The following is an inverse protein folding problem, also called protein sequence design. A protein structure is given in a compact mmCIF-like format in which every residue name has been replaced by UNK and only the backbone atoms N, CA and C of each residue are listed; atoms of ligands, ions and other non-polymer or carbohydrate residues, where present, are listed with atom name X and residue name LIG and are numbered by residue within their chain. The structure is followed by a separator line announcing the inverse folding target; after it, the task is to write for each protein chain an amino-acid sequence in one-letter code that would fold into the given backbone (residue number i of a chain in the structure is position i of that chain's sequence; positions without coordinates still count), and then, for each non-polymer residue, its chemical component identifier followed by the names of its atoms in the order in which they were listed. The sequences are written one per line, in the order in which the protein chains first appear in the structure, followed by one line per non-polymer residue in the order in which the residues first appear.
data_IF_548297854615
#
_entry.id   IF_548297854615
#
_cell.length_a   1.000
_cell.length_b   1.000
_cell.length_c   1.000
_cell.angle_alpha   90.00
_cell.angle_beta   90.00
_cell.angle_gamma   90.00
#
_symmetry.space_group_name_H-M   'P 1'
#
loop_
_entity.id
_entity.type
_entity.pdbx_description
1 polymer ?
#
# COMPACT_ATOMS: atom_id res chain seq x y z
N UNK A 1 -3.45 35.98 -15.51
CA UNK A 1 -4.77 35.03 -15.24
C UNK A 1 -5.89 35.58 -15.95
N UNK A 2 -6.86 34.61 -15.85
CA UNK A 2 -8.12 35.18 -16.13
C UNK A 2 -8.75 35.57 -15.08
N UNK A 3 -9.57 37.04 -14.78
CA UNK A 3 -10.23 37.14 -13.13
C UNK A 3 -11.42 36.24 -13.62
N UNK A 4 -11.84 35.81 -13.95
CA UNK A 4 -12.96 34.80 -14.10
C UNK A 4 -12.78 33.24 -13.44
N UNK A 5 -11.76 33.11 -13.70
CA UNK A 5 -11.16 31.67 -13.14
C UNK A 5 -9.74 31.61 -12.68
N UNK A 6 -10.07 31.73 -11.34
CA UNK A 6 -9.00 31.96 -10.65
C UNK A 6 -7.70 30.26 -10.46
N UNK A 7 -6.57 30.26 -11.11
CA UNK A 7 -5.81 29.05 -10.74
C UNK A 7 -6.02 28.62 -12.17
N UNK A 8 -6.27 28.61 -13.36
CA UNK A 8 -6.44 28.85 -14.89
C UNK A 8 -5.21 29.80 -15.44
N UNK A 9 -4.48 29.33 -16.33
CA UNK A 9 -3.72 29.94 -17.12
C UNK A 9 -3.27 29.20 -18.63
N UNK A 10 -3.80 29.73 -19.37
CA UNK A 10 -3.58 29.48 -20.71
C UNK A 10 -4.74 28.54 -21.55
N UNK A 11 -4.32 27.82 -22.31
CA UNK A 11 -6.26 27.07 -22.71
C UNK A 11 -5.95 26.28 -22.45
N UNK A 12 -7.58 26.05 -22.20
CA UNK A 12 -7.87 24.39 -20.85
C UNK A 12 -9.11 24.59 -21.22
N UNK A 13 -9.45 23.10 -21.99
CA UNK A 13 -10.97 22.90 -22.27
C UNK A 13 -11.52 22.58 -20.92
N UNK A 14 -12.68 22.87 -21.09
CA UNK A 14 -13.71 23.36 -19.81
C UNK A 14 -14.33 22.24 -19.38
N UNK A 15 -13.75 20.59 -19.55
CA UNK A 15 -14.22 19.96 -18.96
C UNK A 15 -12.27 19.17 -17.44
N UNK A 16 -11.81 20.46 -18.06
CA UNK A 16 -10.23 19.85 -16.91
C UNK A 16 -9.87 21.21 -16.55
N UNK A 17 -10.83 22.44 -16.04
CA UNK A 17 -10.76 22.85 -15.13
C UNK A 17 -10.76 22.82 -13.93
N UNK A 18 -11.98 21.86 -13.63
CA UNK A 18 -11.85 21.19 -12.24
C UNK A 18 -11.57 20.06 -12.51
N UNK A 19 -10.00 19.38 -11.46
CA UNK A 19 -9.92 18.30 -11.33
C UNK A 19 -11.11 17.31 -10.78
N UNK A 20 -10.78 16.02 -11.90
CA UNK A 20 -11.91 15.27 -11.53
C UNK A 20 -11.51 13.88 -10.30
N UNK A 21 -10.30 13.88 -10.08
CA UNK A 21 -10.00 13.05 -9.67
C UNK A 21 -9.20 13.70 -8.13
N UNK A 22 -9.90 13.35 -6.86
CA UNK A 22 -9.41 14.22 -5.46
C UNK A 22 -8.28 12.86 -4.89
N UNK A 23 -7.95 13.94 -3.58
CA UNK A 23 -7.08 13.25 -2.81
C UNK A 23 -7.36 11.74 -2.36
N UNK A 24 -8.83 11.74 -2.62
CA UNK A 24 -9.17 10.00 -2.20
C UNK A 24 -8.92 9.05 -3.27
N UNK A 25 -8.71 9.65 -4.19
CA UNK A 25 -7.69 9.08 -5.79
C UNK A 25 -6.39 8.40 -5.15
N UNK A 26 -5.58 9.46 -4.22
CA UNK A 26 -4.38 9.79 -3.95
C UNK A 26 -4.23 8.40 -2.99
N UNK A 27 -5.18 8.16 -2.12
CA UNK A 27 -4.99 7.85 -1.05
C UNK A 27 -5.39 5.97 -1.15
N UNK A 28 -6.62 5.90 -1.87
CA UNK A 28 -6.26 4.13 -2.78
C UNK A 28 -5.34 3.45 -3.05
N UNK A 29 -4.33 3.97 -3.99
CA UNK A 29 -3.58 3.38 -4.41
C UNK A 29 -2.38 3.22 -3.22
N UNK A 30 -2.06 4.94 -1.60
CA UNK A 30 -1.24 4.09 -0.77
C UNK A 30 -1.78 3.22 -0.42
N UNK A 31 -3.35 2.75 0.31
CA UNK A 31 -3.34 1.94 0.90
C UNK A 31 -3.16 0.58 0.27
N UNK A 32 -3.50 0.07 -0.74
CA UNK A 32 -3.31 -0.95 -1.74
C UNK A 32 -2.05 -0.80 -2.19
N UNK A 33 -1.23 -0.09 -1.92
CA UNK A 33 0.32 -0.59 -2.31
C UNK A 33 0.52 -1.21 -0.64
N UNK A 34 0.31 -0.50 0.21
CA UNK A 34 0.69 -1.41 1.91
C UNK A 34 0.06 -2.76 1.81
N UNK A 35 -0.93 -3.09 1.46
CA UNK A 35 -1.41 -4.15 0.95
C UNK A 35 -0.96 -5.04 0.07
N UNK A 36 -0.30 -4.98 -0.91
CA UNK A 36 0.59 -6.11 -1.39
C UNK A 36 1.69 -5.75 -1.09
N UNK A 37 2.46 -4.86 -0.62
CA UNK A 37 3.74 -5.15 -0.42
C UNK A 37 3.87 -6.24 1.02
N UNK A 38 3.00 -5.17 2.15
CA UNK A 38 2.99 -6.63 3.41
C UNK A 38 3.06 -7.73 3.04
N UNK A 39 2.12 -8.39 2.18
CA UNK A 39 1.86 -10.13 2.30
C UNK A 39 3.53 -10.26 1.12
N UNK A 40 3.54 -9.57 0.23
CA UNK A 40 4.68 -9.76 -0.46
C UNK A 40 5.56 -10.17 0.45
N UNK A 41 6.25 -9.06 1.38
CA UNK A 41 6.97 -9.41 3.06
C UNK A 41 6.76 -10.75 3.42
N UNK A 42 5.45 -10.97 3.86
CA UNK A 42 4.68 -12.32 4.55
C UNK A 42 5.36 -13.44 3.80
N UNK A 43 5.15 -13.58 2.68
CA UNK A 43 5.67 -14.89 1.40
C UNK A 43 6.98 -15.10 1.78
N UNK A 44 7.63 -14.15 1.76
CA UNK A 44 9.15 -14.61 2.22
C UNK A 44 9.36 -15.62 3.28
N UNK A 45 8.63 -15.40 4.43
CA UNK A 45 8.81 -16.27 5.61
C UNK A 45 8.54 -17.96 4.68
N UNK A 46 7.01 -17.89 4.69
CA UNK A 46 6.08 -19.12 4.01
C UNK A 46 6.30 -19.24 2.84
N UNK A 47 7.15 -19.18 1.92
CA UNK A 47 7.19 -19.81 0.63
C UNK A 47 8.61 -19.62 0.32
N UNK A 48 9.57 -18.88 0.49
CA UNK A 48 11.00 -18.34 0.63
C UNK A 48 11.88 -19.24 1.68
N UNK A 49 10.85 -19.42 2.90
CA UNK A 49 12.02 -19.48 3.92
C UNK A 49 12.68 -18.78 4.49
N UNK A 50 12.33 -17.09 4.51
CA UNK A 50 13.41 -16.19 5.49
C UNK A 50 13.35 -16.49 6.80
N UNK A 51 13.79 -17.36 7.56
CA UNK A 51 13.18 -17.14 8.96
C UNK A 51 13.62 -16.13 9.49
N UNK A 52 14.26 -15.10 9.50
CA UNK A 52 14.94 -14.07 10.03
C UNK A 52 13.56 -12.84 9.98
N UNK A 53 12.56 -13.46 9.05
CA UNK A 53 11.42 -11.94 8.85
C UNK A 53 10.13 -13.00 9.74
N UNK A 54 9.80 -14.30 10.26
CA UNK A 54 9.14 -14.74 10.76
C UNK A 54 8.39 -14.20 11.87
N UNK A 55 9.11 -13.46 12.74
CA UNK A 55 8.33 -12.63 13.80
C UNK A 55 7.25 -11.40 13.17
N UNK A 56 7.31 -11.26 11.99
CA UNK A 56 6.52 -10.51 11.34
C UNK A 56 5.72 -10.88 10.71
N UNK A 57 5.69 -11.78 10.23
CA UNK A 57 4.84 -12.77 9.49
C UNK A 57 2.93 -12.50 9.44
N UNK A 58 2.32 -12.83 10.78
CA UNK A 58 1.62 -12.85 11.18
C UNK A 58 1.16 -11.21 11.54
N UNK A 59 2.05 -10.74 11.36
CA UNK A 59 1.84 -9.02 11.71
C UNK A 59 1.13 -8.52 10.26
N UNK A 60 2.32 -8.67 9.11
CA UNK A 60 2.02 -8.05 7.96
C UNK A 60 1.17 -8.94 7.27
N UNK A 61 0.04 -9.89 7.67
CA UNK A 61 -1.25 -10.74 6.86
C UNK A 61 -2.23 -9.65 7.80
N UNK A 62 -2.08 -9.43 8.91
CA UNK A 62 -2.76 -8.76 9.36
C UNK A 62 -2.76 -7.16 9.14
N UNK A 63 -1.75 -6.50 8.81
CA UNK A 63 -1.80 -5.63 8.10
C UNK A 63 -2.06 -5.34 6.57
N UNK A 64 -2.05 -6.43 5.64
CA UNK A 64 -2.42 -6.31 4.69
C UNK A 64 -4.46 -6.23 4.95
N UNK A 65 -4.67 -7.45 5.92
CA UNK A 65 -6.15 -7.49 6.02
C UNK A 65 -6.77 -6.04 6.43
N UNK A 66 -6.06 -5.21 7.18
CA UNK A 66 -6.88 -3.85 7.61
C UNK A 66 -6.98 -3.07 6.80
N UNK A 67 -5.88 -3.27 5.73
CA UNK A 67 -5.80 -2.01 4.76
C UNK A 67 -6.51 -2.57 3.76
N UNK A 68 -6.62 -3.54 3.38
CA UNK A 68 -7.95 -4.24 2.57
C UNK A 68 -9.25 -3.91 2.44
N UNK A 69 -9.66 -3.63 3.79
CA UNK A 69 -10.84 -4.01 4.37
C UNK A 69 -11.14 -2.49 3.85
N UNK A 70 -10.40 -1.47 4.40
CA UNK A 70 -10.44 0.08 3.83
C UNK A 70 -10.36 0.80 3.04
N UNK A 71 -9.54 0.03 2.10
CA UNK A 71 -9.09 -0.07 0.45
C UNK A 71 -10.22 0.34 -0.09
N UNK A 72 -11.70 0.11 -0.51
CA UNK A 72 -12.41 0.22 -1.25
C UNK A 72 -13.52 1.44 -1.04
N UNK A 73 -13.49 2.15 0.39
CA UNK A 73 -14.18 3.23 0.94
C UNK A 73 -13.61 4.36 0.08
N UNK A 74 -12.12 4.64 -0.15
CA UNK A 74 -12.00 6.22 -0.63
C UNK A 74 -12.61 6.19 -2.28
N UNK A 75 -12.18 5.10 -3.26
CA UNK A 75 -13.68 4.84 -3.84
C UNK A 75 -15.08 4.98 -3.93
N UNK A 76 -15.64 4.24 -2.70
CA UNK A 76 -16.89 4.58 -2.60
C UNK A 76 -17.18 5.97 -2.14
N UNK A 77 -16.41 6.83 -1.31
CA UNK A 77 -16.79 8.25 -1.24
C UNK A 77 -16.48 9.38 -2.22
N UNK A 78 -15.40 8.65 -3.77
CA UNK A 78 -15.56 9.52 -4.75
C UNK A 78 -16.66 8.85 -5.67
N UNK A 79 -17.15 7.72 -5.39
CA UNK A 79 -18.32 7.76 -6.63
C UNK A 79 -19.62 8.72 -6.56
N UNK A 80 -20.20 9.08 -7.67
CA UNK A 80 -21.30 10.06 -7.50
C UNK A 80 -22.52 9.25 -7.49
N UNK A 81 -22.91 8.05 -7.27
CA UNK A 81 -23.70 6.85 -6.83
C UNK A 81 -23.07 5.74 -6.13
N UNK A 82 -22.58 5.98 -4.88
CA UNK A 82 -22.05 5.06 -4.30
C UNK A 82 -23.04 4.02 -4.13
N UNK A 83 -23.97 3.87 -3.96
CA UNK A 83 -24.96 2.83 -3.85
C UNK A 83 -25.52 2.44 -4.85
N UNK A 84 -24.93 1.96 -5.59
CA UNK A 84 -24.88 1.37 -7.23
C UNK A 84 -23.52 0.85 -7.37
N UNK A 85 -22.50 0.78 -6.57
CA UNK A 85 -21.44 0.50 -6.33
C UNK A 85 -21.65 -1.10 -6.57
N UNK A 86 -22.19 -1.89 -5.47
CA UNK A 86 -22.57 -3.22 -5.98
C UNK A 86 -23.13 -3.84 -7.07
N UNK A 87 -23.72 -3.07 -7.92
CA UNK A 87 -24.13 -2.96 -9.68
C UNK A 87 -23.09 -4.07 -10.43
N UNK A 88 -21.52 -3.16 -9.72
CA UNK A 88 -20.44 -4.17 -10.74
C UNK A 88 -20.54 -5.45 -10.73
N UNK A 89 -20.70 -6.10 -9.47
CA UNK A 89 -20.65 -7.73 -9.49
C UNK A 89 -21.99 -8.46 -10.06
N UNK A 90 -23.49 -7.85 -9.89
CA UNK A 90 -24.69 -8.35 -10.34
C UNK A 90 -24.68 -7.85 -11.99
N UNK A 91 -24.18 -7.55 -12.69
CA UNK A 91 -23.91 -7.00 -13.77
C UNK A 91 -22.84 -6.62 -14.50
N UNK A 92 -21.81 -7.58 -14.63
CA UNK A 92 -20.82 -6.82 -14.99
C UNK A 92 -20.53 -6.69 -15.98
N UNK A 93 -19.79 -5.54 -16.41
CA UNK A 93 -19.10 -5.27 -17.84
C UNK A 93 -17.54 -5.68 -17.86
N UNK A 94 -17.61 -6.61 -18.47
CA UNK A 94 -16.00 -7.55 -18.74
C UNK A 94 -15.23 -6.88 -19.66
N UNK A 95 -15.33 -5.95 -20.58
CA UNK A 95 -14.91 -4.86 -20.65
C UNK A 95 -14.46 -3.38 -20.04
N UNK A 96 -15.07 -3.31 -19.05
CA UNK A 96 -14.41 -2.34 -18.34
C UNK A 96 -13.41 -3.06 -17.34
N UNK A 97 -12.32 -2.15 -17.41
CA UNK A 97 -10.96 -2.41 -16.60
C UNK A 97 -11.50 -1.88 -14.74
N UNK A 98 -12.24 -1.09 -14.79
CA UNK A 98 -12.66 -0.66 -13.23
C UNK A 98 -13.62 -1.54 -12.82
N UNK A 99 -14.88 -2.18 -13.68
CA UNK A 99 -15.84 -3.04 -12.97
C UNK A 99 -14.72 -4.48 -12.71
N UNK A 100 -13.90 -5.15 -13.70
CA UNK A 100 -13.57 -6.42 -13.31
C UNK A 100 -11.98 -6.26 -12.29
N UNK A 101 -11.94 -4.66 -11.65
CA UNK A 101 -10.87 -4.85 -10.68
C UNK A 101 -11.86 -4.94 -8.76
N UNK A 102 -13.15 -4.95 -9.04
CA UNK A 102 -13.88 -5.04 -8.39
C UNK A 102 -14.14 -6.59 -7.70
N UNK A 103 -13.96 -7.51 -8.94
CA UNK A 103 -13.29 -9.03 -8.92
C UNK A 103 -12.22 -9.36 -8.26
N UNK A 104 -11.40 -8.62 -8.63
CA UNK A 104 -9.54 -8.94 -8.29
C UNK A 104 -9.37 -8.86 -6.65
N UNK A 105 -10.65 -7.53 -6.25
CA UNK A 105 -10.31 -7.15 -4.70
C UNK A 105 -10.85 -8.05 -4.11
N UNK A 106 -12.70 -8.41 -4.13
CA UNK A 106 -13.07 -9.87 -3.82
C UNK A 106 -12.03 -11.12 -3.48
N UNK A 107 -11.50 -11.17 -5.26
CA UNK A 107 -10.77 -12.86 -5.06
C UNK A 107 -9.83 -12.55 -3.85
N UNK A 108 -8.82 -11.38 -3.95
CA UNK A 108 -7.64 -11.39 -3.27
C UNK A 108 -8.50 -10.99 -1.18
N UNK A 109 -9.18 -10.32 -1.06
CA UNK A 109 -10.21 -10.08 0.22
C UNK A 109 -10.43 -11.92 0.89
N UNK A 110 -10.95 -12.40 -0.03
CA UNK A 110 -11.47 -13.40 0.51
C UNK A 110 -10.93 -14.73 0.12
N UNK A 111 -10.51 -14.98 -0.91
CA UNK A 111 -9.75 -16.01 -1.73
C UNK A 111 -8.01 -16.63 -0.77
N UNK A 112 -7.37 -15.37 -1.01
CA UNK A 112 -6.28 -15.20 -0.29
C UNK A 112 -6.05 -14.86 1.32
N UNK A 113 -6.42 -13.39 1.48
CA UNK A 113 -6.28 -12.84 2.82
C UNK A 113 -6.83 -13.75 4.16
N UNK A 114 -8.11 -14.00 3.98
CA UNK A 114 -9.08 -14.40 4.84
C UNK A 114 -8.76 -15.86 5.37
N UNK A 115 -8.69 -16.65 4.26
CA UNK A 115 -8.04 -17.77 4.16
C UNK A 115 -6.90 -18.17 4.54
N UNK A 116 -5.80 -17.57 4.31
CA UNK A 116 -4.32 -17.85 4.73
C UNK A 116 -4.28 -17.23 6.01
N UNK A 117 -4.86 -16.32 6.62
CA UNK A 117 -5.18 -15.67 8.08
C UNK A 117 -5.77 -17.20 8.97
N UNK A 118 -6.87 -17.33 8.56
CA UNK A 118 -7.88 -18.05 9.04
C UNK A 118 -6.91 -19.98 9.84
N UNK A 119 -6.12 -20.37 8.10
CA UNK A 119 -5.56 -21.39 8.32
C UNK A 119 -4.19 -20.88 9.41
N UNK A 120 -3.65 -19.83 9.01
CA UNK A 120 -2.49 -19.66 10.39
C UNK A 120 -2.87 -19.68 11.81
N UNK A 121 -4.00 -19.08 11.72
CA UNK A 121 -4.82 -18.41 12.95
C UNK A 121 -5.74 -19.74 13.83
N UNK A 122 -5.47 -20.55 13.27
CA UNK A 122 -6.60 -22.13 13.04
C UNK A 122 -6.38 -22.36 14.97
N UNK A 123 -5.15 -22.66 15.10
CA UNK A 123 -5.01 -23.50 16.49
C UNK A 123 -5.06 -22.61 17.35
N UNK A 124 -5.32 -21.19 17.47
CA UNK A 124 -4.86 -19.95 18.36
C UNK A 124 -6.21 -19.68 18.84
N UNK A 125 -7.17 -19.82 17.72
CA UNK A 125 -8.59 -19.33 17.38
C UNK A 125 -9.21 -20.58 18.38
N UNK A 126 -9.10 -22.04 18.00
CA UNK A 126 -10.13 -22.71 18.92
C UNK A 126 -9.65 -22.92 20.18
N UNK A 127 -7.78 -22.67 20.63
CA UNK A 127 -7.82 -22.47 21.96
C UNK A 127 -8.69 -21.56 22.61
N UNK A 128 -8.21 -20.26 21.74
CA UNK A 128 -9.00 -19.19 22.48
C UNK A 128 -10.64 -19.26 22.75
N UNK A 129 -11.19 -19.73 21.59
CA UNK A 129 -13.02 -20.54 21.81
C UNK A 129 -12.97 -21.31 23.13
N UNK A 130 -12.05 -22.03 23.03
CA UNK A 130 -12.30 -22.78 24.68
C UNK A 130 -11.90 -22.22 26.05
N UNK A 131 -10.81 -21.45 25.68
CA UNK A 131 -10.48 -20.46 27.01
C UNK A 131 -11.16 -19.19 27.80
N UNK A 132 -11.47 -18.48 26.61
CA UNK A 132 -12.12 -16.77 26.68
C UNK A 132 -13.52 -17.12 27.00
N UNK A 133 -13.79 -15.71 27.88
CA UNK A 133 -14.76 -15.95 28.91
C UNK A 133 -15.52 -14.69 28.12
N UNK A 134 -17.10 -14.32 28.70
CA UNK A 134 -17.35 -13.10 28.24
C UNK A 134 -17.44 -12.73 26.99
N UNK A 135 -17.65 -11.19 25.69
CA UNK A 135 -17.80 -10.85 24.76
C UNK A 135 -17.18 -11.86 23.48
N UNK A 136 -15.87 -12.00 24.17
CA UNK A 136 -15.16 -12.70 23.31
C UNK A 136 -15.34 -14.13 22.81
N UNK A 137 -15.82 -14.86 23.98
CA UNK A 137 -16.17 -16.33 23.63
C UNK A 137 -16.91 -16.45 22.43
N UNK A 138 -18.18 -15.61 22.32
CA UNK A 138 -18.98 -16.18 21.01
C UNK A 138 -17.73 -15.78 19.73
N UNK A 139 -17.24 -14.23 19.28
CA UNK A 139 -16.27 -14.49 18.48
C UNK A 139 -15.18 -15.13 17.96
N UNK A 140 -15.10 -15.67 19.27
CA UNK A 140 -13.99 -16.95 18.93
C UNK A 140 -14.59 -18.51 17.91
N UNK A 141 -15.71 -18.42 19.01
CA UNK A 141 -16.47 -19.66 18.35
C UNK A 141 -17.26 -19.38 16.97
N UNK A 142 -17.75 -18.02 16.32
CA UNK A 142 -17.54 -18.06 15.30
C UNK A 142 -16.76 -18.21 14.67
N UNK A 143 -15.62 -17.43 14.78
CA UNK A 143 -14.19 -17.89 14.06
C UNK A 143 -13.95 -19.20 13.30
N UNK A 144 -14.29 -19.95 14.48
CA UNK A 144 -14.15 -21.39 14.15
C UNK A 144 -14.33 -22.10 13.22
N UNK A 145 -15.79 -21.37 12.50
CA UNK A 145 -16.32 -22.27 12.05
C UNK A 145 -16.71 -23.34 11.42
N UNK A 146 -16.89 -24.08 12.94
CA UNK A 146 -17.28 -25.54 13.35
C UNK A 146 -16.01 -26.17 13.86
N UNK A 147 -15.04 -26.09 13.25
CA UNK A 147 -13.82 -27.16 12.98
C UNK A 147 -12.89 -26.77 14.41
N UNK A 148 -12.82 -27.36 15.25
CA UNK A 148 -12.25 -27.63 16.40
C UNK A 148 -10.97 -28.49 16.62
N UNK A 149 -10.56 -29.49 15.25
CA UNK A 149 -9.87 -30.35 15.27
C UNK A 149 -8.66 -29.71 14.83
N UNK A 150 -7.70 -29.79 15.70
CA UNK A 150 -6.55 -29.03 16.03
C UNK A 150 -5.55 -30.44 15.95
N UNK A 151 -5.81 -31.73 15.51
CA UNK A 151 -4.13 -32.69 15.63
C UNK A 151 -3.82 -32.41 14.90
N UNK A 152 -2.41 -32.79 14.77
CA UNK A 152 -1.15 -32.62 14.09
C UNK A 152 -1.40 -32.91 12.57
N UNK A 153 -2.39 -33.95 12.52
CA UNK A 153 -2.58 -34.29 10.68
C UNK A 153 -3.48 -32.73 10.37
N UNK A 154 -4.25 -32.37 11.15
CA UNK A 154 -5.11 -31.44 10.79
C UNK A 154 -4.03 -30.03 10.18
N UNK A 155 -3.49 -29.61 11.61
CA UNK A 155 -2.58 -28.92 11.55
C UNK A 155 -1.37 -28.52 10.31
N UNK A 156 -1.23 -29.91 9.57
CA UNK A 156 -0.22 -30.14 8.77
C UNK A 156 -0.86 -30.16 7.29
N UNK A 157 -1.66 -30.25 7.26
CA UNK A 157 -2.65 -30.13 6.20
C UNK A 157 -3.53 -28.36 5.92
N UNK A 158 -3.20 -27.91 6.84
CA UNK A 158 -3.58 -26.19 6.91
C UNK A 158 -2.47 -25.79 6.19
N UNK A 159 -1.44 -26.05 7.26
CA UNK A 159 0.46 -25.52 6.67
C UNK A 159 0.90 -25.74 5.38
N UNK A 160 0.07 -26.80 4.51
CA UNK A 160 -0.23 -27.34 3.69
C UNK A 160 -0.49 -26.31 2.40
N UNK A 161 -1.92 -26.29 2.75
CA UNK A 161 -2.75 -25.17 2.10
C UNK A 161 -2.56 -24.13 2.05
N UNK A 162 -2.04 -23.08 3.62
CA UNK A 162 -1.28 -21.83 3.59
C UNK A 162 -0.40 -21.53 2.91
N UNK A 163 0.52 -22.68 2.65
CA UNK A 163 1.43 -22.35 2.25
C UNK A 163 0.98 -22.10 0.56
N UNK A 164 0.18 -23.21 -0.43
CA UNK A 164 -0.34 -23.26 -1.87
C UNK A 164 -0.73 -21.68 -1.73
N UNK A 165 -1.91 -21.42 -0.55
CA UNK A 165 -2.81 -20.02 -0.67
C UNK A 165 -1.38 -18.61 -1.08
N UNK A 166 -0.52 -18.77 -0.42
CA UNK A 166 0.72 -17.84 -0.16
C UNK A 166 0.89 -17.97 -1.71
N UNK A 167 1.63 -19.16 -2.25
CA UNK A 167 1.98 -19.38 -3.66
C UNK A 167 1.00 -18.46 -4.54
N UNK A 168 -0.31 -18.77 -4.17
CA UNK A 168 -1.52 -18.21 -5.18
C UNK A 168 -1.54 -16.46 -5.25
N UNK A 169 -1.21 -16.35 -3.82
CA UNK A 169 -1.38 -14.78 -3.41
C UNK A 169 -0.22 -14.13 -3.48
N UNK A 170 1.01 -14.32 -4.24
CA UNK A 170 1.99 -13.56 -4.65
C UNK A 170 1.39 -12.88 -6.37
N UNK A 171 1.18 -13.93 -6.81
CA UNK A 171 0.81 -13.12 -8.45
C UNK A 171 -0.70 -12.62 -8.44
N UNK A 172 -2.12 -12.78 -7.47
CA UNK A 172 -2.99 -12.11 -6.48
C UNK A 172 -1.97 -10.64 -6.22
N UNK A 173 -1.68 -10.37 -5.31
CA UNK A 173 -0.81 -9.20 -5.11
C UNK A 173 -0.15 -8.18 -5.99
N UNK A 174 0.22 -8.77 -6.90
CA UNK A 174 0.64 -8.40 -8.65
C UNK A 174 -0.01 -7.87 -9.32
N UNK A 175 -1.01 -8.84 -9.09
CA UNK A 175 -2.31 -8.33 -9.88
C UNK A 175 -3.49 -6.72 -8.89
N UNK A 176 -3.46 -7.49 -7.87
CA UNK A 176 -4.00 -6.14 -7.36
C UNK A 176 -3.37 -4.94 -6.88
N UNK A 177 -1.98 -4.49 -7.06
CA UNK A 177 -1.54 -3.37 -7.15
C UNK A 177 -1.20 -2.80 -8.64
N UNK A 178 -0.73 -3.79 -9.13
CA UNK A 178 0.06 -3.81 -10.69
C UNK A 178 -1.29 -3.19 -11.60
N UNK A 179 -2.28 -4.02 -11.13
CA UNK A 179 -3.76 -3.01 -12.12
C UNK A 179 -4.04 -2.01 -12.11
N UNK A 180 -3.95 -1.34 -10.25
CA UNK A 180 -4.04 -0.05 -10.15
C UNK A 180 -2.97 1.00 -11.35
N UNK A 181 -1.43 0.49 -11.31
CA UNK A 181 -0.66 0.95 -12.04
C UNK A 181 -0.89 1.02 -13.76
N UNK A 182 -1.70 0.00 -13.99
CA UNK A 182 -2.16 -0.41 -15.57
C UNK A 182 -3.23 0.63 -15.74
N UNK A 183 -4.07 1.07 -14.83
CA UNK A 183 -5.37 1.75 -15.18
C UNK A 183 -4.96 3.04 -16.10
N UNK A 184 -3.79 3.84 -14.89
CA UNK A 184 -3.15 4.60 -15.09
C UNK A 184 -2.84 5.17 -16.63
N UNK A 185 -1.57 3.89 -16.40
CA UNK A 185 -0.49 3.57 -17.98
C UNK A 185 -1.19 3.45 -19.02
N UNK A 186 -2.65 2.92 -19.31
CA UNK A 186 -3.15 2.61 -20.48
C UNK A 186 -4.03 3.75 -20.93
N UNK A 187 -3.97 4.93 -19.82
CA UNK A 187 -4.17 6.22 -20.33
C UNK A 187 -4.09 7.28 -21.83
N UNK A 188 -3.72 6.47 -22.76
CA UNK A 188 -3.07 7.07 -23.79
C UNK A 188 -3.07 8.78 -24.39
N UNK A 189 -4.39 9.57 -23.66
CA UNK A 189 -4.54 10.98 -24.03
C UNK A 189 -3.93 11.70 -22.37
N UNK A 190 -3.43 11.13 -22.15
CA UNK A 190 -2.34 11.53 -20.62
C UNK A 190 -0.83 11.18 -20.63
N UNK A 191 0.12 12.04 -21.21
CA UNK A 191 1.47 11.70 -21.25
C UNK A 191 2.02 11.57 -20.45
N UNK A 192 1.66 12.11 -18.98
CA UNK A 192 1.87 11.94 -17.60
C UNK A 192 1.91 10.10 -17.17
N UNK A 193 1.00 10.28 -17.47
CA UNK A 193 0.33 8.61 -17.05
C UNK A 193 0.68 7.35 -18.61
N UNK A 194 0.70 7.31 -19.50
CA UNK A 194 0.68 7.03 -20.59
C UNK A 194 2.00 6.03 -20.46
N UNK A 195 2.69 5.67 -19.97
CA UNK A 195 4.09 4.28 -19.90
C UNK A 195 3.62 3.00 -19.48
N UNK A 196 4.50 2.15 -20.30
CA UNK A 196 4.29 0.81 -20.16
C UNK A 196 4.73 0.32 -18.80
N UNK A 197 5.87 1.10 -17.97
CA UNK A 197 6.58 0.98 -16.79
C UNK A 197 5.44 1.03 -16.11
N UNK A 198 3.99 1.95 -15.78
CA UNK A 198 3.42 2.47 -15.02
C UNK A 198 2.83 1.06 -14.02
N UNK A 199 2.41 0.21 -14.59
CA UNK A 199 2.31 -1.09 -13.40
C UNK A 199 3.65 -1.49 -12.76
N UNK A 200 4.57 -1.85 -13.47
CA UNK A 200 5.89 -2.01 -12.67
C UNK A 200 6.24 -1.14 -11.53
N UNK A 201 6.76 0.37 -12.01
CA UNK A 201 6.83 1.11 -10.75
C UNK A 201 5.74 0.65 -9.72
N UNK A 202 4.61 1.09 -9.95
CA UNK A 202 3.36 0.92 -8.44
C UNK A 202 3.70 -0.24 -8.32
N UNK A 203 3.78 -1.88 -8.47
CA UNK A 203 4.43 -3.17 -8.21
C UNK A 203 5.44 -2.62 -7.12
N UNK A 204 6.59 -2.02 -7.38
CA UNK A 204 7.98 -1.87 -6.77
C UNK A 204 7.42 -1.05 -5.64
N UNK A 205 6.90 0.07 -6.22
CA UNK A 205 6.47 1.08 -4.60
C UNK A 205 6.04 0.80 -3.63
N UNK A 206 5.10 -0.63 -4.27
CA UNK A 206 3.94 -1.07 -2.87
C UNK A 206 4.75 -2.09 -1.77
N UNK A 207 5.76 -2.70 -2.84
CA UNK A 207 6.42 -3.67 -2.26
C UNK A 207 7.50 -2.72 -0.83
N UNK A 208 7.88 -1.60 -1.42
CA UNK A 208 8.50 -0.96 -0.60
C UNK A 208 8.24 -0.12 0.52
N UNK A 209 6.64 0.41 0.29
CA UNK A 209 5.67 1.21 1.04
C UNK A 209 5.27 -0.18 1.91
N UNK A 210 4.74 -1.25 1.44
CA UNK A 210 4.32 -2.33 2.47
C UNK A 210 5.82 -3.01 3.69
N UNK A 211 6.58 -2.97 2.94
CA UNK A 211 8.29 -3.09 4.14
C UNK A 211 8.05 -2.18 5.33
N UNK A 212 8.26 -0.97 4.41
CA UNK A 212 8.48 0.02 5.33
C UNK A 212 7.31 0.18 6.53
N UNK A 213 6.21 0.66 5.98
CA UNK A 213 5.03 0.13 6.91
C UNK A 213 5.09 -0.65 7.84
N UNK A 214 5.46 -2.46 7.38
CA UNK A 214 5.99 -3.65 8.22
C UNK A 214 6.54 -3.62 9.39
N UNK A 215 7.67 -2.45 9.08
CA UNK A 215 8.78 -2.33 9.64
C UNK A 215 8.61 -1.34 10.72
N UNK A 216 7.67 -0.49 11.02
CA UNK A 216 7.45 0.56 11.39
C UNK A 216 6.23 0.39 12.41
N UNK A 217 5.39 -0.99 11.93
CA UNK A 217 4.40 -1.10 12.98
C UNK A 217 5.08 -2.34 13.90
N UNK A 218 5.78 -3.48 13.14
CA UNK A 218 6.76 -4.25 14.03
C UNK A 218 7.12 -3.63 15.24
N UNK A 219 7.90 -2.22 15.09
CA UNK A 219 8.63 -1.86 16.49
C UNK A 219 7.75 -1.40 17.20
N UNK A 220 6.40 -0.56 16.79
CA UNK A 220 5.57 -0.11 17.60
C UNK A 220 5.06 -1.11 18.29
N UNK A 221 4.30 -1.79 17.80
CA UNK A 221 3.79 -3.00 18.47
C UNK A 221 4.61 -3.49 19.71
N UNK A 222 5.68 -3.97 19.16
CA UNK A 222 6.89 -4.43 20.53
C UNK A 222 6.67 -3.77 21.51
N UNK A 223 7.08 -2.29 20.84
CA UNK A 223 7.26 -1.43 22.17
C UNK A 223 5.95 -1.45 23.24
N UNK A 224 4.53 -1.19 22.59
CA UNK A 224 3.58 -0.99 22.90
C UNK A 224 2.90 -2.70 23.82
N UNK A 225 3.45 -3.97 23.76
CA UNK A 225 3.15 -4.84 24.02
C UNK A 225 4.57 -5.37 24.88
N UNK A 226 5.53 -4.60 25.14
CA UNK A 226 6.54 -4.66 25.80
C UNK A 226 7.04 -5.84 25.03
N UNK A 227 7.10 -6.31 24.09
CA UNK A 227 7.90 -7.59 24.07
C UNK A 227 9.51 -7.25 23.34
N UNK A 228 10.02 -7.91 23.29
CA UNK A 228 11.54 -8.04 22.78
C UNK A 228 11.50 -7.67 21.35
N UNK A 229 12.13 -6.81 20.80
CA UNK A 229 12.58 -6.81 19.30
C UNK A 229 13.78 -7.81 18.76
N UNK A 230 13.28 -8.70 17.71
CA UNK A 230 14.16 -9.30 17.27
C UNK A 230 15.16 -8.54 16.34
N UNK A 231 16.46 -7.87 16.40
CA UNK A 231 17.25 -7.22 15.97
C UNK A 231 17.32 -7.85 14.28
N UNK A 232 17.57 -9.63 14.37
CA UNK A 232 17.79 -9.49 13.35
C UNK A 232 16.45 -10.07 12.03
N UNK A 233 15.49 -9.56 12.62
CA UNK A 233 14.59 -9.35 11.84
C UNK A 233 14.47 -7.84 10.98
N UNK A 234 14.41 -7.23 11.88
CA UNK A 234 14.65 -5.64 11.78
C UNK A 234 15.66 -5.25 10.71
N UNK A 235 16.80 -5.79 10.74
CA UNK A 235 17.97 -5.79 9.74
C UNK A 235 17.77 -6.47 9.01
N UNK A 236 17.14 -7.60 8.51
CA UNK A 236 17.08 -8.26 7.25
C UNK A 236 15.45 -7.26 6.69
N UNK A 237 14.50 -6.93 7.19
CA UNK A 237 13.70 -6.09 6.62
C UNK A 237 14.04 -5.25 5.96
N UNK A 238 15.08 -4.61 6.64
CA UNK A 238 15.64 -2.84 6.16
C UNK A 238 16.51 -3.16 4.65
N UNK A 239 17.22 -4.43 5.07
CA UNK A 239 17.91 -5.08 3.96
C UNK A 239 16.81 -5.13 2.11
N UNK A 240 16.33 -5.83 2.81
CA UNK A 240 15.04 -5.70 1.59
C UNK A 240 14.27 -4.85 1.14
N UNK A 241 13.92 -3.88 2.30
CA UNK A 241 13.72 -2.50 2.03
C UNK A 241 14.59 -1.54 1.24
N UNK A 242 16.01 -1.81 1.53
CA UNK A 242 17.23 -1.14 0.73
C UNK A 242 17.43 -1.42 -0.99
N UNK A 243 17.46 -2.87 -1.11
CA UNK A 243 17.28 -3.43 -2.19
C UNK A 243 15.82 -3.35 -3.16
N UNK A 244 14.94 -3.66 -2.26
CA UNK A 244 13.46 -3.18 -3.31
C UNK A 244 13.54 -1.69 -3.82
N UNK A 245 14.18 -0.82 -3.05
CA UNK A 245 13.90 0.76 -2.99
C UNK A 245 15.21 0.99 -4.47
N UNK A 246 15.97 0.45 -4.60
CA UNK A 246 17.63 0.53 -5.60
C UNK A 246 16.44 0.13 -6.71
N UNK A 247 15.61 -0.79 -6.54
CA UNK A 247 14.94 -1.22 -8.06
C UNK A 247 13.59 -0.35 -8.11
N UNK A 248 13.27 0.29 -8.00
CA UNK A 248 12.08 1.02 -7.99
C UNK A 248 12.79 2.73 -8.14
N UNK A 249 13.58 2.98 -7.43
CA UNK A 249 14.09 4.23 -7.87
C UNK A 249 14.69 4.08 -9.23
N UNK A 250 15.32 2.97 -9.59
CA UNK A 250 16.02 2.83 -10.88
C UNK A 250 14.81 2.68 -12.08
N UNK A 251 13.62 1.90 -11.79
CA UNK A 251 12.28 1.97 -13.19
C UNK A 251 11.76 3.26 -13.10
N UNK A 252 12.49 3.89 -12.08
CA UNK A 252 11.01 5.66 -12.01
C UNK A 252 12.22 6.18 -12.82
N UNK A 253 13.65 6.22 -13.06
CA UNK A 253 14.35 6.85 -13.78
C UNK A 253 14.67 6.39 -14.89
N UNK A 254 14.56 5.16 -15.12
CA UNK A 254 14.28 4.76 -17.06
C UNK A 254 13.03 5.36 -17.12
N UNK A 255 11.72 5.51 -16.54
CA UNK A 255 10.55 6.18 -17.43
C UNK A 255 11.09 7.18 -17.44
N UNK A 256 11.72 8.19 -16.83
CA UNK A 256 12.08 9.66 -16.70
C UNK A 256 13.21 9.36 -17.81
N UNK A 257 14.03 9.29 -18.31
CA UNK A 257 15.04 8.76 -19.48
C UNK A 257 14.28 8.09 -20.85
N UNK A 258 12.96 7.69 -20.79
CA UNK A 258 12.61 7.22 -21.74
C UNK A 258 11.72 8.46 -22.30
N UNK A 259 10.89 9.11 -21.39
CA UNK A 259 10.43 10.31 -21.97
C UNK A 259 11.06 11.03 -22.30
N UNK A 260 12.13 11.58 -21.84
CA UNK A 260 13.15 12.62 -22.07
C UNK A 260 13.92 12.37 -23.71
N UNK A 261 13.85 10.76 -23.89
CA UNK A 261 14.43 10.63 -25.04
C UNK A 261 13.79 10.97 -26.67
N UNK A 262 12.24 9.83 -26.07
CA UNK A 262 10.56 10.38 -26.92
C UNK A 262 10.92 11.24 -27.27
N UNK A 263 11.31 13.18 -26.50
CA UNK A 263 11.19 14.24 -26.82
C UNK A 263 10.00 14.71 -27.52
N UNK A 264 8.42 13.63 -26.96
CA UNK A 264 7.40 13.86 -27.83
C UNK A 264 7.26 15.26 -27.49
N UNK A 265 6.16 15.82 -27.73
CA UNK A 265 5.68 17.18 -27.64
C UNK A 265 5.12 17.63 -26.94
N UNK A 266 4.40 16.70 -26.18
CA UNK A 266 4.12 17.07 -24.56
C UNK A 266 5.15 16.88 -23.60
N UNK A 267 6.90 17.22 -24.19
CA UNK A 267 7.25 16.89 -23.23
C UNK A 267 8.00 18.41 -22.46
N UNK A 268 8.16 19.50 -23.37
CA UNK A 268 7.91 20.95 -22.92
C UNK A 268 7.19 21.45 -21.50
N UNK A 269 5.87 20.93 -21.61
CA UNK A 269 4.73 21.14 -20.82
C UNK A 269 5.40 20.04 -19.62
N UNK A 270 5.50 18.91 -20.01
CA UNK A 270 5.85 18.28 -18.64
C UNK A 270 7.30 18.60 -18.06
N UNK A 271 8.13 18.64 -18.50
CA UNK A 271 9.56 19.65 -18.05
C UNK A 271 8.91 20.66 -17.29
N UNK A 272 7.95 21.76 -17.95
CA UNK A 272 7.23 23.39 -17.65
C UNK A 272 6.74 22.48 -15.73
N UNK A 273 5.80 21.64 -15.93
CA UNK A 273 4.97 20.89 -14.63
C UNK A 273 5.90 20.18 -13.43
N UNK A 274 7.07 19.85 -13.92
CA UNK A 274 7.94 19.57 -12.77
C UNK A 274 8.92 20.91 -12.21
N UNK A 275 9.28 21.67 -12.86
CA UNK A 275 10.00 23.04 -12.39
C UNK A 275 9.34 23.90 -11.64
N UNK A 276 7.88 24.18 -11.88
CA UNK A 276 6.95 25.07 -11.54
C UNK A 276 6.14 24.31 -10.18
N UNK A 277 5.04 23.47 -11.08
CA UNK A 277 3.78 22.81 -10.14
C UNK A 277 4.29 21.92 -9.18
N UNK A 278 5.30 21.18 -10.14
CA UNK A 278 5.52 19.69 -8.91
C UNK A 278 6.58 19.94 -8.22
N UNK A 279 7.49 20.99 -8.22
CA UNK A 279 8.91 20.85 -7.78
C UNK A 279 9.16 20.59 -6.33
N UNK A 280 8.01 21.31 -5.20
CA UNK A 280 8.30 20.90 -3.97
C UNK A 280 7.66 19.47 -3.95
N UNK A 281 6.70 19.28 -4.16
CA UNK A 281 6.07 17.67 -4.02
C UNK A 281 7.00 16.29 -4.72
N UNK A 282 7.53 16.77 -6.59
CA UNK A 282 7.97 15.47 -6.98
C UNK A 282 9.65 15.83 -6.65
N UNK A 283 10.34 16.95 -6.71
CA UNK A 283 11.81 16.90 -6.23
C UNK A 283 12.06 16.94 -5.06
N UNK A 284 11.11 18.00 -4.32
CA UNK A 284 12.07 17.85 -3.07
C UNK A 284 11.41 16.67 -2.39
N UNK A 285 10.20 16.67 -2.38
CA UNK A 285 9.54 15.28 -1.50
C UNK A 285 9.63 13.96 -1.89
N UNK A 286 9.22 14.08 -3.08
CA UNK A 286 9.44 12.61 -3.56
C UNK A 286 11.04 11.90 -3.51
N UNK A 287 11.48 12.73 -4.70
CA UNK A 287 12.96 12.35 -5.09
C UNK A 287 13.82 12.77 -3.61
N UNK A 288 14.02 13.87 -3.64
CA UNK A 288 15.26 14.21 -2.81
C UNK A 288 14.82 13.74 -0.88
N UNK A 289 13.66 13.76 -0.30
CA UNK A 289 13.48 13.57 1.39
C UNK A 289 12.76 12.12 0.99
N UNK A 290 12.03 11.85 0.16
CA UNK A 290 11.15 10.54 0.11
C UNK A 290 12.06 8.90 -0.50
N UNK A 291 12.93 9.57 -0.89
CA UNK A 291 14.08 8.21 -1.92
C UNK A 291 15.58 8.60 -1.99
N UNK A 292 16.19 9.62 -2.53
CA UNK A 292 17.39 9.55 -2.02
C UNK A 292 18.15 9.36 -0.61
N UNK A 293 17.35 10.23 0.39
CA UNK A 293 17.55 10.48 2.08
C UNK A 293 17.56 8.55 2.55
N UNK A 294 16.27 8.36 2.27
CA UNK A 294 16.46 7.04 2.68
C UNK A 294 17.01 5.89 2.56
N UNK A 295 17.15 5.93 0.73
CA UNK A 295 18.33 5.06 0.40
C UNK A 295 20.00 5.29 0.86
N UNK A 296 19.92 6.97 1.22
CA UNK A 296 21.46 6.69 1.85
C UNK A 296 21.68 6.59 3.17
N UNK A 297 20.55 6.60 4.16
CA UNK A 297 20.58 6.33 5.25
C UNK A 297 20.39 4.85 5.35
N UNK A 298 19.55 3.46 4.59
CA UNK A 298 19.75 2.20 4.65
C UNK A 298 21.26 1.80 4.26
N UNK A 299 21.74 2.49 2.97
CA UNK A 299 22.93 2.45 2.51
C UNK A 299 23.64 2.24 4.05
N UNK A 300 23.87 3.42 4.66
CA UNK A 300 24.91 3.72 5.71
C UNK A 300 24.84 2.52 6.58
N UNK A 301 23.61 2.59 6.85
CA UNK A 301 23.23 1.15 7.89
C UNK A 301 23.92 -0.14 7.70
N UNK A 302 24.17 -0.50 5.98
CA UNK A 302 24.68 -1.60 5.44
C UNK A 302 26.51 -1.57 5.77
N UNK A 303 26.55 -0.56 5.35
CA UNK A 303 28.21 -0.01 5.20
C UNK A 303 29.20 0.88 6.44
N UNK A 304 28.03 0.72 7.41
CA UNK A 304 28.81 1.12 8.95
C UNK A 304 28.16 0.51 9.80
N UNK A 305 29.55 0.25 10.81
CA UNK A 305 29.09 -0.64 12.36
C UNK A 305 28.39 0.34 13.07
N UNK A 306 27.31 0.19 13.77
CA UNK A 306 26.80 0.69 14.19
C UNK A 306 25.82 0.08 15.64
N UNK A 307 25.91 0.46 16.84
CA UNK A 307 24.81 0.43 18.03
C UNK A 307 23.64 0.26 17.27
N UNK A 308 23.23 -1.03 17.80
CA UNK A 308 21.87 -1.67 17.55
C UNK A 308 20.45 -0.36 17.95
N UNK A 309 20.27 0.46 18.85
CA UNK A 309 19.58 1.54 19.02
C UNK A 309 19.95 2.59 17.61
N UNK A 310 20.96 2.93 17.27
CA UNK A 310 21.32 4.16 16.17
C UNK A 310 20.29 3.25 15.01
N UNK A 311 20.68 1.96 14.73
CA UNK A 311 19.77 0.78 13.35
C UNK A 311 18.80 1.28 13.79
N UNK A 312 18.27 0.95 14.35
CA UNK A 312 16.60 1.33 15.23
C UNK A 312 16.20 2.59 14.75
N UNK A 313 16.49 3.48 14.86
CA UNK A 313 16.44 4.69 15.08
C UNK A 313 16.53 5.05 13.51
N UNK A 314 17.78 4.86 12.47
CA UNK A 314 17.55 4.53 11.44
C UNK A 314 16.43 4.43 10.65
N UNK A 315 16.07 3.03 10.78
CA UNK A 315 14.94 2.03 10.17
C UNK A 315 14.02 3.14 10.55
N UNK A 316 13.63 3.75 11.69
CA UNK A 316 12.10 4.59 11.70
C UNK A 316 12.07 5.83 11.04
N UNK A 317 13.38 6.52 11.11
CA UNK A 317 13.05 7.62 10.08
C UNK A 317 13.31 7.80 8.72
N UNK A 318 14.00 6.70 8.19
CA UNK A 318 14.33 6.35 6.63
C UNK A 318 12.61 5.29 5.95
N UNK A 319 12.12 4.29 7.30
CA UNK A 319 11.05 4.04 6.67
C UNK A 319 9.77 5.11 6.91
N UNK A 320 9.64 6.12 7.62
CA UNK A 320 9.12 6.95 7.59
C UNK A 320 8.94 8.16 6.36
N UNK A 321 10.09 8.62 6.17
CA UNK A 321 10.48 9.26 4.92
C UNK A 321 10.13 8.60 3.61
N UNK A 322 10.34 6.96 3.33
CA UNK A 322 9.92 6.31 2.47
C UNK A 322 8.40 6.34 2.40
N UNK A 323 7.37 6.15 3.68
CA UNK A 323 5.87 6.55 3.30
C UNK A 323 5.55 7.67 2.79
N UNK A 324 6.26 8.65 3.32
CA UNK A 324 6.19 9.92 2.61
C UNK A 324 6.47 9.94 0.93
N UNK A 325 7.59 9.53 0.63
CA UNK A 325 8.00 9.97 -0.19
C UNK A 325 6.89 9.23 -1.00
N UNK A 326 6.30 7.25 -0.89
CA UNK A 326 5.48 6.96 -1.96
C UNK A 326 4.41 7.72 -1.99
N UNK A 327 3.72 8.41 -0.71
CA UNK A 327 2.65 9.23 -1.12
C UNK A 327 2.03 10.26 -2.00
N UNK A 328 4.05 10.69 -1.74
CA UNK A 328 4.11 12.21 -2.81
C UNK A 328 4.12 11.55 -4.01
N UNK A 329 4.34 10.52 -4.61
CA UNK A 329 4.84 9.81 -5.82
C UNK A 329 3.49 9.48 -6.24
N UNK A 330 2.28 8.99 -5.40
CA UNK A 330 0.72 9.02 -5.42
C UNK A 330 0.46 9.99 -5.67
N UNK A 331 0.52 10.91 -4.74
CA UNK A 331 -0.02 12.55 -5.32
C UNK A 331 0.43 13.18 -6.83
N UNK A 332 2.00 12.77 -6.81
CA UNK A 332 2.15 13.62 -8.26
C UNK A 332 2.02 12.65 -9.96
N UNK A 333 1.13 11.15 -8.88
CA UNK A 333 1.12 10.38 -10.48
C UNK A 333 -0.41 11.05 -10.43
N UNK A 334 -1.53 10.92 -9.47
CA UNK A 334 -2.93 11.42 -9.56
C UNK A 334 -3.32 13.12 -9.44
N UNK A 335 -2.76 13.83 -8.88
CA UNK A 335 -3.17 15.17 -8.90
C UNK A 335 -1.96 16.03 -9.93
N UNK A 336 -0.88 15.79 -10.56
CA UNK A 336 0.02 16.09 -11.15
C UNK A 336 -0.45 15.25 -12.39
N UNK A 337 -0.86 14.36 -13.04
CA UNK A 337 -1.08 14.47 -14.04
C UNK A 337 -2.55 15.06 -14.41
N UNK A 338 -3.87 15.52 -13.97
CA UNK A 338 -4.17 16.33 -13.95
C UNK A 338 -4.12 17.91 -14.06
N UNK A 339 -3.04 18.86 -14.01
CA UNK A 339 -2.69 19.99 -13.69
C UNK A 339 -2.19 21.02 -14.81
N UNK A 340 -2.51 19.74 -15.52
CA UNK A 340 -2.25 20.28 -17.37
C UNK A 340 -3.44 20.22 -17.95
N UNK A 341 -3.55 20.48 -19.09
CA UNK A 341 -5.04 20.50 -20.27
C UNK A 341 -3.98 19.54 -21.16
N UNK A 342 -4.89 18.85 -22.15
CA UNK A 342 -5.12 18.05 -23.53
C UNK A 342 -4.48 18.53 -24.74
N UNK A 343 -4.90 20.02 -24.45
CA UNK A 343 -4.26 21.12 -25.77
C UNK A 343 -2.40 21.09 -25.41
N UNK A 344 -2.46 20.96 -24.31
CA UNK A 344 -0.72 21.27 -23.87
C UNK A 344 -0.57 22.78 -23.24
N UNK A 345 -1.13 23.64 -23.71
CA UNK A 345 -1.53 25.11 -23.79
C UNK A 345 -1.64 25.89 -22.44
N UNK A 346 -2.38 25.16 -21.66
CA UNK A 346 -2.93 25.23 -20.30
C UNK A 346 -2.47 24.70 -18.85
N UNK A 347 -2.70 25.28 -18.22
CA UNK A 347 -2.88 24.48 -16.69
C UNK A 347 -3.43 24.96 -15.92
N UNK A 348 -3.95 24.46 -14.61
CA UNK A 348 -4.91 24.63 -13.61
C UNK A 348 -4.27 24.36 -11.89
N UNK A 349 -4.69 24.32 -11.23
CA UNK A 349 -4.49 24.07 -9.82
C UNK A 349 -5.60 23.60 -9.10
N UNK A 350 -4.99 22.50 -8.38
CA UNK A 350 -5.93 21.62 -7.65
C UNK A 350 -6.55 22.34 -6.21
N UNK A 351 -7.75 22.62 -6.02
CA UNK A 351 -8.67 23.11 -4.94
C UNK A 351 -8.59 22.16 -4.34
N UNK A 352 -7.98 21.87 -2.55
CA UNK A 352 -8.21 20.40 -2.08
C UNK A 352 -9.21 21.60 -1.31
N UNK A 353 -10.73 21.31 -0.80
CA UNK A 353 -11.71 21.26 0.05
C UNK A 353 -10.54 20.59 1.63
N UNK A 354 -11.18 21.47 2.85
CA UNK A 354 -11.38 20.82 4.06
C UNK A 354 -11.98 19.52 4.44
N UNK A 355 -13.80 20.20 4.45
CA UNK A 355 -14.61 19.37 5.42
C UNK A 355 -15.57 19.24 3.86
N UNK A 356 -15.16 19.08 2.79
CA UNK A 356 -15.86 18.49 1.85
C UNK A 356 -15.81 16.93 1.39
N UNK A 357 -17.13 16.50 1.06
CA UNK A 357 -16.94 15.06 0.72
C UNK A 357 -15.73 14.24 0.22
N UNK A 358 -14.71 15.26 -0.37
CA UNK A 358 -13.77 14.74 -1.37
C UNK A 358 -12.52 15.51 -0.64
N UNK A 359 -12.75 15.82 0.26
CA UNK A 359 -11.27 16.99 1.20
C UNK A 359 -10.18 16.07 2.15
N UNK A 360 -9.55 16.69 2.29
CA UNK A 360 -8.81 16.73 3.47
C UNK A 360 -8.92 15.34 4.34
N UNK A 361 -10.25 16.65 5.15
CA UNK A 361 -10.41 15.71 6.44
C UNK A 361 -10.99 14.12 5.97
N UNK A 362 -12.11 13.90 5.65
CA UNK A 362 -12.23 12.44 5.02
C UNK A 362 -11.29 11.33 4.56
N UNK A 363 -10.20 11.88 3.93
CA UNK A 363 -8.81 11.34 3.60
C UNK A 363 -7.92 11.34 4.85
N UNK A 364 -7.78 12.17 6.01
CA UNK A 364 -7.27 11.69 6.96
C UNK A 364 -7.97 10.63 7.98
N UNK A 365 -9.16 10.54 8.16
CA UNK A 365 -9.98 9.85 8.62
C UNK A 365 -9.80 8.64 7.92
N UNK A 366 -9.86 8.24 6.42
CA UNK A 366 -9.65 6.93 5.84
C UNK A 366 -7.91 6.17 5.84
N UNK A 367 -6.99 7.54 6.26
CA UNK A 367 -6.02 7.16 6.57
C UNK A 367 -5.84 6.71 7.91
N UNK A 368 -6.07 6.83 8.64
CA UNK A 368 -6.43 6.87 9.91
C UNK A 368 -6.99 4.91 10.35
N UNK A 369 -8.18 4.48 9.44
CA UNK A 369 -9.03 3.72 10.25
C UNK A 369 -7.97 2.33 10.00
N UNK A 370 -7.09 2.19 8.75
CA UNK A 370 -6.73 0.86 8.86
C UNK A 370 -6.00 0.36 10.15
N UNK A 371 -5.51 1.65 10.59
CA UNK A 371 -4.47 1.34 11.55
C UNK A 371 -5.73 0.87 13.18
N UNK A 372 -6.88 1.52 13.04
CA UNK A 372 -8.04 1.06 14.35
C UNK A 372 -8.34 -0.09 13.82
N UNK A 373 -8.32 -0.63 12.92
CA UNK A 373 -8.99 -1.62 12.32
C UNK A 373 -7.64 -2.61 12.77
N UNK A 374 -6.75 -2.53 12.35
CA UNK A 374 -5.34 -3.52 12.91
C UNK A 374 -5.32 -3.84 14.51
N UNK A 375 -5.45 -2.46 15.28
CA UNK A 375 -5.46 -2.32 16.51
C UNK A 375 -6.67 -3.36 16.97
N UNK A 376 -7.51 -3.26 16.34
CA UNK A 376 -8.54 -4.62 16.68
C UNK A 376 -8.08 -6.33 16.59
N UNK A 377 -7.47 -6.14 15.12
CA UNK A 377 -6.97 -6.88 15.08
C UNK A 377 -5.92 -7.86 15.66
N UNK A 378 -4.83 -7.12 15.69
CA UNK A 378 -3.63 -7.57 16.63
C UNK A 378 -4.16 -7.88 18.01
N UNK A 379 -5.37 -7.24 18.39
CA UNK A 379 -6.02 -7.28 19.97
C UNK A 379 -6.51 -9.14 20.10
N UNK A 380 -7.63 -9.19 19.05
CA UNK A 380 -8.14 -10.39 18.69
C UNK A 380 -7.29 -11.51 18.55
N UNK A 381 -6.47 -11.11 17.39
CA UNK A 381 -5.62 -12.58 16.96
C UNK A 381 -4.17 -11.89 17.05
N UNK A 382 -3.65 -12.16 18.16
CA UNK A 382 -2.35 -11.47 18.80
C UNK A 382 -1.24 -12.30 17.88
N UNK A 383 -0.18 -11.48 17.13
CA UNK A 383 0.70 -12.01 16.00
C UNK A 383 1.70 -12.95 16.44
N UNK A 384 2.38 -11.83 17.99
CA UNK A 384 3.40 -12.19 18.31
C UNK A 384 3.13 -13.03 19.91
N UNK A 385 3.59 -14.73 20.14
CA UNK A 385 3.07 -15.25 21.38
C UNK A 385 4.25 -14.10 22.53
N UNK A 386 3.86 -14.35 23.85
CA UNK A 386 4.55 -13.96 24.67
C UNK A 386 5.58 -15.44 24.56
N UNK A 387 6.73 -15.75 24.87
CA UNK A 387 7.60 -16.52 24.83
C UNK A 387 7.01 -16.45 26.97
N UNK A 388 5.67 -17.42 26.86
CA UNK A 388 6.23 -17.82 28.35
C UNK A 388 6.89 -18.31 29.18
N UNK A 389 8.01 -17.02 29.53
CA UNK A 389 8.82 -17.94 30.65
C UNK A 389 8.79 -18.88 31.20
N UNK A 390 9.63 -20.52 30.21
CA UNK A 390 9.89 -21.61 30.92
C UNK A 390 9.98 -20.77 32.55
N UNK A 391 9.31 -21.26 33.17
CA UNK A 391 9.68 -21.39 34.75
C UNK A 391 10.14 -22.27 35.12
#
# INVERSE_FOLDING_TARGET
MDPFMPGVEGFMYPNEIELQWSILIVVYPFITGIVAGAFILASLERVFNVEAVKPTYRLALLTALAFMIVAPLPLQLHLGHPERSLEMYLTPHRTSAMAMFGFVYLWYLLAVLVIEIWLDFRKDIVRMAQEATGWKRPIYRAMTLGSYNVSPRALAIDDKLGRFVTIVGIPSAFLLHGYVGFLFGSVKANPWWSTPLMPIVFLFSAIVSGIAAVLLLYIVVCFLKRIPRSVPCLDTMARYLFYAFLIDFSLEMLDLIHRNYEADESLKTLSFMVHTRLYGSQILLQIIIGTLVPIGLLAMVQLVSMSTRAREGLYVIASSLTLLGIFAMRWNVVIGGQLFSKSFLGYTTYKMGFATREGLLPALLLMALPFLILWLLVTLLPPMKRETAAL
#
